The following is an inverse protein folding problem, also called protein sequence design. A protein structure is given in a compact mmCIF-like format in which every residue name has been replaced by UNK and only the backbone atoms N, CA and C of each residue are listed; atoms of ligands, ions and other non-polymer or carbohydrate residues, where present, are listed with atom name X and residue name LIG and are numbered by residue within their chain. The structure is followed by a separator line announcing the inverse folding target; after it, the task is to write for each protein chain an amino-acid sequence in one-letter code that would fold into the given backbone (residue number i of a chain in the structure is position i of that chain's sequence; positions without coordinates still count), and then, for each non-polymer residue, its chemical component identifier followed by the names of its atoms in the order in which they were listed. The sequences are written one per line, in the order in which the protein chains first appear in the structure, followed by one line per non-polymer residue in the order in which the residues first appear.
data_IF_822828983973
#
_entry.id   IF_822828983973
#
_cell.length_a   1.000
_cell.length_b   1.000
_cell.length_c   1.000
_cell.angle_alpha   90.00
_cell.angle_beta   90.00
_cell.angle_gamma   90.00
#
_symmetry.space_group_name_H-M   'P 1'
#
loop_
_entity.id
_entity.type
_entity.pdbx_description
1 polymer ?
#
# COMPACT_ATOMS: atom_id res chain seq x y z
N UNK A 1 -24.76 20.26 45.10
CA UNK A 1 -23.59 19.37 44.36
C UNK A 1 -24.27 18.28 43.18
N UNK A 2 -25.24 18.47 42.88
CA UNK A 2 -25.95 17.52 42.14
C UNK A 2 -25.87 17.88 40.58
N UNK A 3 -25.45 19.41 40.77
CA UNK A 3 -25.28 20.03 38.80
C UNK A 3 -24.25 20.08 38.39
N UNK A 4 -23.07 19.71 39.18
CA UNK A 4 -21.97 19.65 38.79
C UNK A 4 -21.11 18.33 37.98
N UNK A 5 -21.78 17.21 38.70
CA UNK A 5 -21.78 15.88 37.92
C UNK A 5 -21.77 15.74 36.97
N UNK A 6 -23.38 16.49 36.48
CA UNK A 6 -24.37 16.20 34.99
C UNK A 6 -22.77 17.06 33.91
N UNK A 7 -22.41 17.95 34.42
CA UNK A 7 -21.51 19.10 33.25
C UNK A 7 -20.56 17.39 32.96
N UNK A 8 -19.45 17.05 33.90
CA UNK A 8 -18.78 16.25 33.64
C UNK A 8 -18.76 15.31 32.86
N UNK A 9 -20.30 14.52 32.54
CA UNK A 9 -20.60 13.60 31.52
C UNK A 9 -20.99 14.20 29.95
N UNK A 10 -21.39 14.73 30.07
CA UNK A 10 -21.80 15.33 28.80
C UNK A 10 -20.32 15.84 28.03
N UNK A 11 -19.01 16.14 29.02
CA UNK A 11 -17.85 16.59 28.49
C UNK A 11 -17.41 15.52 27.98
N UNK A 12 -16.92 14.32 28.71
CA UNK A 12 -17.22 12.96 28.63
C UNK A 12 -17.36 12.77 27.38
N UNK A 13 -18.62 12.56 26.66
CA UNK A 13 -19.37 12.29 25.18
C UNK A 13 -18.37 12.92 24.13
N UNK A 14 -18.30 14.37 23.93
CA UNK A 14 -17.40 14.87 23.13
C UNK A 14 -15.82 14.40 23.12
N UNK A 15 -15.24 13.69 23.78
CA UNK A 15 -13.64 13.23 23.36
C UNK A 15 -14.17 11.76 22.63
N UNK A 16 -15.43 11.48 21.95
CA UNK A 16 -15.61 10.13 21.15
C UNK A 16 -15.85 10.66 19.73
N UNK A 17 -15.09 11.28 18.99
CA UNK A 17 -15.35 11.85 17.42
C UNK A 17 -13.77 12.28 16.65
N UNK A 18 -12.73 12.03 17.03
CA UNK A 18 -11.53 12.65 16.27
C UNK A 18 -10.78 11.46 15.86
N UNK A 19 -11.08 10.89 15.46
CA UNK A 19 -9.50 9.67 14.92
C UNK A 19 -9.03 10.70 14.31
N UNK A 20 -7.61 10.70 14.60
CA UNK A 20 -6.40 11.65 14.00
C UNK A 20 -6.50 11.32 12.74
N UNK A 21 -7.22 12.37 11.81
CA UNK A 21 -7.44 12.18 10.12
C UNK A 21 -5.81 12.34 9.82
N UNK A 22 -5.04 12.09 9.21
CA UNK A 22 -3.92 11.74 8.87
C UNK A 22 -4.47 12.94 7.37
N UNK A 23 -3.75 13.82 7.52
CA UNK A 23 -3.83 15.22 6.53
C UNK A 23 -3.54 15.02 5.47
N UNK A 24 -4.42 15.07 4.36
CA UNK A 24 -3.47 15.16 2.64
C UNK A 24 -2.33 15.43 1.93
N UNK A 25 -1.75 14.86 2.34
CA UNK A 25 -0.35 15.30 1.92
C UNK A 25 -0.04 16.37 0.47
N UNK A 26 0.61 17.07 0.41
CA UNK A 26 0.51 18.21 -0.75
C UNK A 26 0.45 18.00 -1.90
N UNK A 27 1.69 16.69 -2.20
CA UNK A 27 2.19 16.43 -3.55
C UNK A 27 1.93 14.54 -3.24
N UNK A 28 0.24 14.71 -3.25
CA UNK A 28 -0.24 13.09 -3.09
C UNK A 28 -0.17 12.66 -4.59
N UNK A 29 -0.02 11.22 -4.64
CA UNK A 29 -0.23 10.32 -5.77
C UNK A 29 -1.59 10.28 -6.54
N UNK A 30 -1.65 10.42 -7.11
CA UNK A 30 -2.89 10.03 -8.01
C UNK A 30 -3.80 8.53 -7.51
N UNK A 31 -4.39 8.33 -7.27
CA UNK A 31 -5.17 7.00 -6.77
C UNK A 31 -4.49 5.72 -7.45
N UNK A 32 -4.73 5.83 -8.75
CA UNK A 32 -4.09 5.16 -10.26
C UNK A 32 -2.90 4.78 -10.18
N UNK A 33 -2.35 6.13 -10.50
CA UNK A 33 -0.62 5.99 -10.02
C UNK A 33 -0.39 5.15 -8.94
N UNK A 34 -0.50 5.35 -7.25
CA UNK A 34 -0.35 4.94 -5.90
C UNK A 34 -0.76 2.97 -6.64
N UNK A 35 -1.83 3.04 -6.52
CA UNK A 35 -1.99 1.44 -7.16
C UNK A 35 -0.99 0.74 -8.15
N UNK A 36 -0.72 1.27 -9.19
CA UNK A 36 0.34 0.44 -10.30
C UNK A 36 1.45 0.79 -9.31
N UNK A 37 2.01 1.53 -8.52
CA UNK A 37 3.51 1.87 -8.21
C UNK A 37 3.36 1.06 -6.86
N UNK A 38 2.17 0.99 -6.43
CA UNK A 38 2.31 -0.68 -4.69
C UNK A 38 2.15 -1.73 -5.55
N UNK A 39 1.70 -2.06 -6.56
CA UNK A 39 1.90 -2.89 -7.69
C UNK A 39 2.75 -3.38 -8.05
N UNK A 40 4.09 -2.90 -8.72
CA UNK A 40 5.20 -2.70 -8.61
C UNK A 40 6.25 -3.25 -7.63
N UNK A 41 6.20 -2.22 -6.72
CA UNK A 41 6.79 -2.26 -5.29
C UNK A 41 6.60 -4.01 -4.45
N UNK A 42 5.25 -4.42 -4.37
CA UNK A 42 5.04 -5.68 -3.71
C UNK A 42 5.45 -6.93 -4.84
N UNK A 43 5.73 -6.41 -6.10
CA UNK A 43 6.66 -7.64 -7.09
C UNK A 43 7.76 -7.64 -6.66
N UNK A 44 8.01 -6.37 -6.60
CA UNK A 44 9.80 -6.35 -6.64
C UNK A 44 9.96 -6.98 -4.58
N UNK A 45 9.50 -6.81 -4.24
CA UNK A 45 9.46 -7.35 -2.54
C UNK A 45 9.29 -8.55 -2.43
N UNK A 46 8.75 -9.63 -3.22
CA UNK A 46 8.33 -11.06 -3.79
C UNK A 46 9.73 -11.42 -4.15
N UNK A 47 10.02 -10.84 -5.04
CA UNK A 47 11.62 -10.90 -6.08
C UNK A 47 12.93 -11.12 -4.99
N UNK A 48 13.17 -9.71 -3.77
CA UNK A 48 13.53 -10.14 -2.58
C UNK A 48 13.33 -11.05 -1.72
N UNK A 49 12.11 -11.60 -1.34
CA UNK A 49 12.28 -12.96 -0.68
C UNK A 49 12.61 -13.91 -1.51
N UNK A 50 12.64 -14.15 -2.63
CA UNK A 50 12.84 -15.17 -3.43
C UNK A 50 14.65 -15.21 -3.51
N UNK A 51 15.20 -14.23 -3.01
CA UNK A 51 16.72 -13.80 -3.06
C UNK A 51 17.62 -13.36 -3.53
N UNK A 52 16.70 -12.46 -4.28
CA UNK A 52 17.59 -11.32 -4.55
C UNK A 52 17.82 -10.00 -3.80
N UNK A 53 19.07 -9.94 -3.75
CA UNK A 53 19.21 -8.76 -2.85
C UNK A 53 20.58 -7.37 -3.76
N UNK A 54 20.81 -6.81 -2.43
CA UNK A 54 22.01 -5.80 -2.86
C UNK A 54 21.50 -4.87 -4.25
N UNK A 55 22.93 -4.94 -4.78
CA UNK A 55 22.78 -3.76 -5.59
C UNK A 55 21.61 -4.18 -7.01
N UNK A 56 21.16 -5.47 -7.09
CA UNK A 56 20.02 -5.52 -8.42
C UNK A 56 18.51 -4.59 -7.56
N UNK A 57 18.47 -4.93 -6.60
CA UNK A 57 17.25 -4.40 -5.46
C UNK A 57 17.51 -2.99 -5.41
N UNK A 58 18.49 -2.53 -5.54
CA UNK A 58 18.38 -1.17 -5.29
C UNK A 58 18.59 -0.30 -6.98
N UNK A 59 19.37 -1.17 -7.58
CA UNK A 59 18.44 -0.47 -9.61
C UNK A 59 17.27 -0.76 -9.24
N UNK A 60 17.02 -1.50 -9.42
CA UNK A 60 15.39 -2.13 -10.04
C UNK A 60 14.32 -0.93 -8.67
N UNK A 61 14.13 -0.81 -7.82
CA UNK A 61 14.28 0.08 -6.59
C UNK A 61 13.86 1.69 -7.31
N UNK A 62 15.59 2.08 -7.96
CA UNK A 62 15.32 3.40 -8.81
C UNK A 62 14.86 3.58 -10.16
N UNK A 63 14.94 2.57 -10.80
CA UNK A 63 14.55 2.37 -12.34
C UNK A 63 12.57 2.46 -11.86
N UNK A 64 12.03 1.95 -11.15
CA UNK A 64 10.41 1.31 -10.83
C UNK A 64 10.35 3.68 -10.68
N UNK A 65 10.72 4.07 -9.45
CA UNK A 65 10.43 5.37 -9.16
C UNK A 65 10.87 6.37 -10.44
N UNK A 66 11.62 6.10 -11.23
CA UNK A 66 12.13 7.14 -12.83
C UNK A 66 10.85 6.51 -13.60
N UNK A 67 10.47 5.76 -13.70
CA UNK A 67 9.70 5.11 -14.63
C UNK A 67 8.44 6.41 -14.12
N UNK A 68 7.21 5.85 -12.89
CA UNK A 68 6.67 6.66 -12.48
C UNK A 68 6.89 8.23 -12.57
N UNK A 69 7.73 8.73 -12.92
CA UNK A 69 8.31 9.84 -12.45
C UNK A 69 7.78 10.36 -11.14
N UNK A 70 8.15 9.67 -9.90
CA UNK A 70 7.88 9.99 -8.61
C UNK A 70 9.18 9.23 -7.44
N UNK A 71 8.80 9.95 -6.28
CA UNK A 71 10.16 9.40 -5.61
C UNK A 71 9.49 8.99 -4.25
N UNK A 72 10.99 8.30 -3.46
CA UNK A 72 10.32 7.54 -2.38
C UNK A 72 9.61 8.21 -1.57
N UNK A 73 9.76 9.51 -1.32
CA UNK A 73 9.19 10.52 0.16
C UNK A 73 7.25 10.43 -0.41
N UNK A 74 7.28 10.70 -1.64
CA UNK A 74 5.75 11.16 -2.02
C UNK A 74 5.25 9.93 -2.08
N UNK A 75 5.70 8.27 -2.68
CA UNK A 75 5.02 7.02 -2.35
C UNK A 75 4.60 6.97 -0.70
N UNK A 76 5.49 7.22 -0.02
CA UNK A 76 5.27 6.78 1.33
C UNK A 76 4.32 8.06 2.03
N UNK A 77 4.50 8.80 1.65
CA UNK A 77 3.37 10.23 2.60
C UNK A 77 2.14 9.93 1.56
N UNK A 78 1.89 9.69 0.84
CA UNK A 78 0.72 8.93 -0.17
C UNK A 78 0.38 7.70 0.29
N UNK A 79 1.04 6.57 0.92
CA UNK A 79 0.93 5.06 1.02
C UNK A 79 0.15 5.37 2.26
N UNK A 80 0.98 6.11 3.18
CA UNK A 80 0.01 6.75 4.54
C UNK A 80 -1.09 7.43 4.96
N UNK A 81 -1.60 8.01 3.78
CA UNK A 81 -2.72 8.76 3.49
C UNK A 81 -4.01 7.64 3.20
N UNK A 82 -3.08 6.80 2.52
CA UNK A 82 -3.98 6.16 1.32
C UNK A 82 -4.30 4.98 2.72
N UNK A 83 -3.58 4.16 3.52
CA UNK A 83 -3.36 3.69 4.33
C UNK A 83 -4.52 4.24 5.90
N UNK A 84 -5.12 5.43 6.13
CA UNK A 84 -5.62 6.12 6.97
C UNK A 84 -7.25 5.69 6.35
N UNK A 85 -7.44 5.50 5.29
CA UNK A 85 -8.83 5.27 4.74
C UNK A 85 -8.64 3.95 4.17
N UNK A 86 -9.31 3.42 5.96
CA UNK A 86 -8.82 1.78 5.90
C UNK A 86 -10.06 1.12 5.15
N UNK A 87 -10.98 1.55 4.56
CA UNK A 87 -11.93 0.61 3.69
C UNK A 87 -11.61 0.72 2.41
N UNK A 88 -11.16 1.77 1.99
CA UNK A 88 -11.06 2.48 0.44
C UNK A 88 -9.41 1.13 0.68
N UNK A 89 -8.40 1.37 1.35
CA UNK A 89 -7.37 0.40 1.33
C UNK A 89 -7.22 -0.44 1.43
N UNK A 90 -8.24 -1.40 1.68
CA UNK A 90 -8.24 -2.99 1.23
C UNK A 90 -9.49 -3.21 0.19
N UNK A 91 -10.01 -1.82 -0.56
CA UNK A 91 -9.91 -2.29 -2.72
C UNK A 91 -8.68 -2.68 -3.19
N UNK A 92 -7.64 -1.62 -2.58
CA UNK A 92 -6.35 -0.69 -3.60
C UNK A 92 -5.66 -2.52 -3.11
N UNK A 93 -5.89 -2.97 -1.93
CA UNK A 93 -4.99 -4.41 -1.75
C UNK A 93 -5.58 -5.33 -2.38
N UNK A 94 -6.75 -5.59 -2.22
CA UNK A 94 -7.43 -6.29 -3.21
C UNK A 94 -6.98 -6.06 -4.79
N UNK A 95 -6.87 -5.23 -5.11
CA UNK A 95 -6.82 -5.06 -6.76
C UNK A 95 -5.34 -5.42 -6.83
N UNK A 96 -4.06 -4.92 -6.05
CA UNK A 96 -2.99 -5.73 -6.09
C UNK A 96 -2.61 -6.89 -6.54
N UNK A 97 -3.17 -7.89 -5.14
CA UNK A 97 -3.33 -9.24 -5.05
C UNK A 97 -3.61 -9.65 -6.47
N UNK A 98 -4.81 -9.20 -6.73
CA UNK A 98 -5.60 -10.35 -8.14
C UNK A 98 -4.89 -9.17 -9.59
N UNK A 99 -3.58 -8.36 -9.08
CA UNK A 99 -3.15 -8.23 -10.71
C UNK A 99 -2.09 -9.12 -10.40
N UNK A 100 -1.11 -9.35 -9.08
CA UNK A 100 -0.06 -10.44 -8.98
C UNK A 100 -0.57 -11.74 -9.34
N UNK A 101 -1.53 -11.98 -8.85
CA UNK A 101 -2.49 -13.30 -9.08
C UNK A 101 -2.27 -13.99 -10.65
N UNK A 102 -2.89 -13.33 -11.32
CA UNK A 102 -2.71 -12.83 -13.10
C UNK A 102 -1.49 -12.75 -13.57
N UNK A 103 -0.86 -11.93 -12.99
CA UNK A 103 0.82 -12.66 -13.82
C UNK A 103 1.19 -13.56 -13.62
N UNK A 104 1.41 -14.62 -12.46
CA UNK A 104 2.13 -15.55 -11.51
C UNK A 104 0.99 -16.91 -12.46
N UNK A 105 -0.13 -16.85 -12.56
CA UNK A 105 -1.10 -17.98 -13.72
C UNK A 105 -0.45 -18.37 -14.79
N UNK A 106 0.11 -17.40 -15.86
CA UNK A 106 1.21 -17.83 -16.73
C UNK A 106 2.64 -18.49 -16.31
N UNK A 107 2.75 -18.11 -15.21
CA UNK A 107 4.36 -18.54 -14.92
C UNK A 107 4.09 -19.68 -14.45
N UNK A 108 3.25 -20.22 -13.43
CA UNK A 108 2.55 -21.82 -12.77
C UNK A 108 2.29 -22.20 -13.97
N UNK A 109 1.98 -21.97 -15.35
CA UNK A 109 1.46 -23.10 -16.20
C UNK A 109 2.79 -23.46 -16.95
N UNK A 110 3.71 -22.24 -17.66
CA UNK A 110 5.12 -22.74 -17.96
C UNK A 110 5.81 -23.69 -16.97
N UNK A 111 5.71 -23.53 -15.60
CA UNK A 111 6.21 -24.56 -14.65
C UNK A 111 5.89 -25.61 -15.00
N UNK A 112 4.70 -26.00 -14.99
CA UNK A 112 3.76 -27.39 -14.54
C UNK A 112 4.45 -27.79 -16.16
N UNK A 113 4.18 -27.12 -17.57
CA UNK A 113 4.78 -28.28 -19.01
C UNK A 113 5.88 -28.32 -19.27
N UNK A 114 7.26 -27.49 -18.35
CA UNK A 114 8.49 -28.45 -18.16
C UNK A 114 8.34 -29.61 -17.14
N UNK A 115 7.80 -29.72 -15.41
CA UNK A 115 7.82 -30.69 -15.27
C UNK A 115 7.09 -31.99 -15.44
N UNK A 116 6.30 -31.66 -17.27
CA UNK A 116 5.60 -33.09 -17.75
C UNK A 116 6.75 -33.45 -18.76
N UNK A 117 7.99 -32.75 -19.21
CA UNK A 117 8.89 -33.06 -20.25
C UNK A 117 10.00 -34.05 -19.70
N UNK A 118 10.25 -33.33 -18.46
CA UNK A 118 11.72 -34.36 -17.32
C UNK A 118 10.98 -35.37 -17.41
#
# INVERSE_FOLDING_TARGET
MRKSTLFLTILLCISCGSRPTVQKPENILAEDLYVDLFFELELLNIYQEEGASGKTIDSLHRVIFDLYNTDTLQFLESHKFYQSQITEQLIRVDSVITRIEKELVPINKLDSLRNHLE
#
